data_IF_833895168835
#
_entry.id   IF_833895168835
#
_cell.length_a   1.000
_cell.length_b   1.000
_cell.length_c   1.000
_cell.angle_alpha   90.00
_cell.angle_beta   90.00
_cell.angle_gamma   90.00
#
_symmetry.space_group_name_H-M   'P 1'
#
loop_
_entity.id
_entity.type
_entity.pdbx_description
1 polymer ?
#
# COMPACT_ATOMS: atom_id res chain seq x y z
N UNK A 1 43.51 64.52 22.10
CA UNK A 1 42.34 64.57 21.41
C UNK A 1 41.18 64.30 21.93
N UNK A 2 40.23 65.36 21.98
CA UNK A 2 38.99 65.83 22.76
C UNK A 2 38.13 65.19 22.32
N UNK A 3 37.62 63.33 22.35
CA UNK A 3 36.51 62.85 21.52
C UNK A 3 35.27 63.56 22.25
N UNK A 4 34.42 64.14 21.05
CA UNK A 4 33.62 65.12 21.42
C UNK A 4 32.70 63.75 21.85
N UNK A 5 31.97 63.80 23.12
CA UNK A 5 30.84 62.63 23.60
C UNK A 5 29.68 62.48 23.49
N UNK A 6 29.44 63.88 22.18
CA UNK A 6 28.07 63.98 22.26
C UNK A 6 27.96 63.17 20.53
N UNK A 7 29.39 63.06 19.74
CA UNK A 7 29.18 62.39 18.79
C UNK A 7 29.60 60.54 18.80
N UNK A 8 30.06 60.18 20.13
CA UNK A 8 29.87 59.13 20.54
C UNK A 8 28.93 58.60 20.54
N UNK A 9 27.80 58.95 21.27
CA UNK A 9 26.34 59.16 21.76
C UNK A 9 25.78 58.79 20.17
N UNK A 10 26.01 59.62 19.72
CA UNK A 10 25.22 59.62 18.49
C UNK A 10 25.64 57.93 17.09
N UNK A 11 26.72 58.22 17.16
CA UNK A 11 26.84 56.59 16.64
C UNK A 11 27.25 55.63 17.18
N UNK A 12 27.06 55.65 18.44
CA UNK A 12 26.67 54.29 19.28
C UNK A 12 25.19 53.98 19.68
N UNK A 13 24.21 54.96 19.39
CA UNK A 13 22.92 54.85 19.07
C UNK A 13 22.76 54.86 17.45
N UNK A 14 23.13 55.06 16.60
CA UNK A 14 23.42 55.02 15.44
C UNK A 14 23.23 53.32 15.01
N UNK A 15 24.77 52.87 15.53
CA UNK A 15 25.35 51.43 15.49
C UNK A 15 24.46 50.39 15.83
N UNK A 16 23.29 51.04 17.21
CA UNK A 16 22.16 49.72 17.59
C UNK A 16 21.19 49.69 16.49
N UNK A 17 20.52 50.74 16.46
CA UNK A 17 19.81 51.09 15.09
C UNK A 17 19.70 49.99 14.09
N UNK A 18 20.90 50.30 13.25
CA UNK A 18 21.55 49.60 12.40
C UNK A 18 21.41 48.10 12.90
N UNK A 19 21.93 47.28 13.67
CA UNK A 19 22.09 46.30 14.65
C UNK A 19 20.97 45.63 14.39
N UNK A 20 20.02 46.35 15.31
CA UNK A 20 18.68 46.23 15.53
C UNK A 20 17.96 45.93 13.99
N UNK A 21 17.79 47.01 12.86
CA UNK A 21 17.20 46.73 12.03
C UNK A 21 18.14 45.53 10.91
N UNK A 22 18.98 45.32 11.24
CA UNK A 22 19.63 43.81 10.52
C UNK A 22 18.69 42.59 10.78
N UNK A 23 18.63 42.56 12.72
CA UNK A 23 18.50 41.41 13.49
C UNK A 23 16.54 41.19 12.86
N UNK A 24 16.28 42.45 12.69
CA UNK A 24 14.65 42.61 12.54
C UNK A 24 14.69 41.99 10.82
N UNK A 25 15.29 42.63 10.29
CA UNK A 25 15.18 41.86 8.81
C UNK A 25 15.33 40.45 8.43
N UNK A 26 16.64 40.00 9.34
CA UNK A 26 16.77 38.15 9.30
C UNK A 26 15.62 37.55 10.10
N UNK A 27 15.07 38.39 10.92
CA UNK A 27 13.63 37.79 11.80
C UNK A 27 12.70 37.72 10.97
N UNK A 28 12.31 38.65 10.09
CA UNK A 28 11.05 39.12 9.28
C UNK A 28 11.36 37.66 8.42
N UNK A 29 12.59 37.63 7.55
CA UNK A 29 12.55 36.67 6.50
C UNK A 29 12.62 34.77 6.88
N UNK A 30 13.48 34.95 8.19
CA UNK A 30 13.03 33.61 8.67
C UNK A 30 11.66 32.98 8.79
N UNK A 31 10.41 34.01 9.81
CA UNK A 31 8.93 33.64 10.08
C UNK A 31 8.42 33.69 8.14
N UNK A 32 9.00 34.30 7.34
CA UNK A 32 8.58 33.92 6.17
C UNK A 32 9.18 32.90 5.36
N UNK A 33 10.13 32.55 5.52
CA UNK A 33 10.46 31.14 4.94
C UNK A 33 10.18 29.86 6.14
N UNK A 34 9.29 30.16 7.14
CA UNK A 34 9.13 29.06 7.93
C UNK A 34 7.72 28.81 7.23
N UNK A 35 6.53 30.38 7.09
CA UNK A 35 5.43 30.13 6.62
C UNK A 35 5.16 29.36 5.52
N UNK A 36 6.04 29.71 4.29
CA UNK A 36 6.60 28.98 3.05
C UNK A 36 6.46 27.79 3.13
N UNK A 37 7.58 27.21 4.13
CA UNK A 37 7.69 26.12 4.21
C UNK A 37 6.60 24.92 4.85
N UNK A 38 5.70 25.92 5.71
CA UNK A 38 4.52 25.48 6.64
C UNK A 38 3.18 25.06 5.49
N UNK A 39 3.13 25.91 4.30
CA UNK A 39 2.33 26.05 3.43
C UNK A 39 2.48 24.77 2.12
N UNK A 40 3.37 24.33 1.75
CA UNK A 40 4.11 23.43 1.41
C UNK A 40 4.45 22.11 2.32
N UNK A 41 4.21 21.97 3.47
CA UNK A 41 3.63 20.88 3.82
C UNK A 41 2.78 20.64 4.03
N UNK A 42 1.41 21.56 4.21
CA UNK A 42 0.10 21.18 4.36
C UNK A 42 0.17 20.43 2.95
N UNK A 43 0.38 21.20 1.90
CA UNK A 43 -0.21 20.72 0.51
C UNK A 43 0.17 18.99 0.31
N UNK A 44 1.77 18.71 0.54
CA UNK A 44 1.89 17.42 0.65
C UNK A 44 1.14 16.70 1.36
N UNK A 45 0.60 17.25 2.76
CA UNK A 45 -0.20 15.99 3.32
C UNK A 45 -1.45 16.09 3.14
N UNK A 46 -1.69 16.88 2.46
CA UNK A 46 -2.92 16.82 1.54
C UNK A 46 -3.08 15.99 0.20
N UNK A 47 -1.95 16.04 -0.26
CA UNK A 47 -1.38 15.45 -1.57
C UNK A 47 -1.55 13.34 -0.66
N UNK A 48 -1.43 13.64 0.31
CA UNK A 48 -1.07 12.22 1.53
C UNK A 48 -2.03 11.46 1.39
N UNK A 49 -3.13 12.34 2.23
CA UNK A 49 -4.44 12.00 1.99
C UNK A 49 -5.10 11.40 0.72
N UNK A 50 -4.99 11.98 -0.15
CA UNK A 50 -5.38 11.59 -1.75
C UNK A 50 -5.10 10.40 -2.25
N UNK A 51 -3.62 9.98 -1.90
CA UNK A 51 -2.65 8.79 -1.69
C UNK A 51 -2.92 7.31 -1.12
N UNK A 52 -3.22 7.91 0.13
CA UNK A 52 -3.95 6.79 1.05
C UNK A 52 -5.35 6.52 0.63
N UNK A 53 -6.11 7.46 0.70
CA UNK A 53 -7.11 6.77 -0.23
C UNK A 53 -7.62 6.07 -1.55
N UNK A 54 -6.36 6.20 -2.32
CA UNK A 54 -6.32 5.69 -3.61
C UNK A 54 -5.93 3.82 -3.07
N UNK A 55 -4.24 4.09 -2.11
CA UNK A 55 -4.04 2.99 -1.59
C UNK A 55 -5.41 2.04 -0.73
N UNK A 56 -6.30 2.88 -0.80
CA UNK A 56 -7.45 2.02 0.53
C UNK A 56 -8.06 1.22 -0.51
N UNK A 57 -8.34 1.73 -1.26
CA UNK A 57 -9.11 1.36 -2.42
C UNK A 57 -8.71 0.21 -3.18
N UNK A 58 -7.38 0.58 -3.65
CA UNK A 58 -6.73 -1.00 -3.89
C UNK A 58 -6.47 -2.12 -3.36
N UNK A 59 -5.99 -1.68 -1.31
CA UNK A 59 -6.58 -3.14 -0.91
C UNK A 59 -7.78 -3.54 -0.91
N UNK A 60 -8.58 -2.48 -0.77
CA UNK A 60 -9.84 -3.75 -0.39
C UNK A 60 -10.34 -4.35 -1.61
N UNK A 61 -9.71 -4.12 -2.92
CA UNK A 61 -10.27 -4.73 -4.01
C UNK A 61 -9.12 -5.80 -4.17
N UNK A 62 -8.28 -6.17 -3.92
CA UNK A 62 -6.92 -7.09 -3.44
C UNK A 62 -7.41 -7.96 -2.45
N UNK A 63 -7.86 -7.50 -1.48
CA UNK A 63 -8.49 -8.41 -0.53
C UNK A 63 -9.93 -8.95 -0.77
N UNK A 64 -10.74 -8.88 -1.44
CA UNK A 64 -12.10 -8.92 -2.09
C UNK A 64 -11.20 -10.30 -3.30
N UNK A 65 -10.58 -10.01 -4.02
CA UNK A 65 -9.59 -11.01 -4.77
C UNK A 65 -9.48 -12.34 -3.87
N UNK A 66 -8.64 -11.82 -3.42
CA UNK A 66 -7.87 -13.31 -1.86
C UNK A 66 -9.03 -13.68 -1.73
N UNK A 67 -10.28 -12.81 -1.30
CA UNK A 67 -10.90 -13.73 -0.22
C UNK A 67 -11.39 -15.01 -1.10
N UNK A 68 -11.81 -14.31 -1.99
CA UNK A 68 -12.94 -15.29 -3.15
C UNK A 68 -11.95 -16.22 -3.44
N UNK A 69 -10.82 -16.29 -3.61
CA UNK A 69 -9.41 -17.46 -3.93
C UNK A 69 -9.61 -18.70 -2.94
N UNK A 70 -9.52 -17.79 -1.94
CA UNK A 70 -9.59 -18.69 -0.49
C UNK A 70 -10.82 -19.19 -0.42
N UNK A 71 -12.31 -19.02 -0.72
CA UNK A 71 -13.29 -19.39 -0.75
C UNK A 71 -13.22 -20.21 -1.55
N UNK A 72 -12.91 -20.37 -2.67
CA UNK A 72 -13.06 -21.50 -3.87
C UNK A 72 -12.22 -22.56 -3.54
N UNK A 73 -10.41 -22.03 -2.67
CA UNK A 73 -10.19 -23.13 -2.43
C UNK A 73 -11.15 -23.93 -1.47
N UNK A 74 -11.19 -23.64 -0.62
CA UNK A 74 -12.02 -24.72 0.51
C UNK A 74 -13.57 -25.05 -0.26
N UNK A 75 -13.79 -24.32 -0.85
CA UNK A 75 -15.00 -24.97 -1.38
C UNK A 75 -14.57 -26.47 -2.54
N UNK A 76 -13.38 -26.23 -3.23
CA UNK A 76 -12.82 -27.42 -3.44
C UNK A 76 -12.28 -28.33 -2.56
N UNK A 77 -11.61 -27.84 -1.72
CA UNK A 77 -11.34 -28.85 -0.79
C UNK A 77 -12.37 -29.98 -0.25
N UNK A 78 -13.44 -29.55 0.40
CA UNK A 78 -14.49 -29.59 0.66
C UNK A 78 -15.29 -30.74 0.15
N UNK A 79 -15.26 -30.57 -1.50
CA UNK A 79 -15.56 -31.43 -2.96
C UNK A 79 -15.03 -32.68 -2.39
N UNK A 80 -13.40 -32.05 -2.70
CA UNK A 80 -12.54 -33.66 -2.89
C UNK A 80 -12.74 -34.88 -1.32
N UNK A 81 -12.88 -33.90 -0.27
CA UNK A 81 -13.14 -34.49 1.41
C UNK A 81 -14.51 -35.01 1.26
N UNK A 82 -15.70 -34.44 0.36
CA UNK A 82 -16.60 -34.89 0.35
C UNK A 82 -17.49 -36.52 -0.92
N UNK A 83 -15.97 -36.77 -1.74
CA UNK A 83 -16.28 -37.57 -2.76
C UNK A 83 -16.96 -36.86 -3.75
N UNK A 84 -16.94 -35.76 -4.38
CA UNK A 84 -17.69 -35.46 -5.34
C UNK A 84 -18.82 -35.30 -5.46
N UNK A 85 -19.77 -34.43 -4.43
CA UNK A 85 -21.47 -34.81 -4.32
C UNK A 85 -21.56 -33.00 -4.75
N UNK A 86 -21.05 -32.16 -4.38
CA UNK A 86 -20.94 -30.61 -4.50
C UNK A 86 -20.98 -29.75 -5.47
N UNK A 87 -19.81 -29.95 -6.66
CA UNK A 87 -19.44 -28.93 -7.74
C UNK A 87 -19.37 -29.89 -8.57
N UNK A 88 -20.02 -29.41 -10.07
CA UNK A 88 -19.91 -29.72 -11.27
C UNK A 88 -18.50 -29.76 -11.51
N UNK A 89 -17.65 -30.46 -12.30
CA UNK A 89 -16.47 -29.89 -13.11
C UNK A 89 -16.39 -28.92 -13.87
N UNK A 90 -17.41 -28.12 -14.56
CA UNK A 90 -16.85 -27.16 -14.95
C UNK A 90 -16.79 -25.93 -14.04
N UNK A 91 -17.61 -26.24 -12.71
CA UNK A 91 -17.61 -25.24 -11.13
C UNK A 91 -16.31 -25.05 -11.10
N UNK A 92 -15.67 -26.69 -10.75
CA UNK A 92 -14.37 -26.53 -10.47
C UNK A 92 -13.15 -25.87 -11.31
N UNK A 93 -13.20 -26.22 -12.57
CA UNK A 93 -12.70 -25.42 -13.76
C UNK A 93 -12.75 -23.96 -13.52
N UNK A 94 -13.69 -23.68 -13.69
CA UNK A 94 -14.11 -21.91 -13.41
C UNK A 94 -13.40 -21.38 -12.16
N UNK A 95 -13.40 -22.00 -10.88
CA UNK A 95 -13.24 -21.72 -10.06
C UNK A 95 -11.43 -21.79 -10.08
N UNK A 96 -10.67 -22.80 -10.53
CA UNK A 96 -9.24 -22.87 -10.62
C UNK A 96 -8.82 -21.93 -11.15
N UNK A 97 -8.88 -21.68 -12.44
CA UNK A 97 -8.87 -20.63 -13.62
C UNK A 97 -9.18 -19.38 -13.46
N UNK A 98 -10.09 -18.82 -12.48
CA UNK A 98 -10.61 -17.58 -12.37
C UNK A 98 -9.58 -17.36 -10.47
N UNK A 99 -9.36 -18.19 -9.84
CA UNK A 99 -8.63 -17.47 -8.81
C UNK A 99 -6.62 -17.36 -8.97
N UNK A 100 -6.79 -15.75 -8.09
CA UNK A 100 -5.39 -15.36 -8.41
C UNK A 100 -5.24 -14.91 -6.94
N UNK A 101 -4.16 -15.92 -6.25
CA UNK A 101 -3.43 -15.80 -4.96
C UNK A 101 -2.26 -14.68 -5.21
N UNK A 102 -1.46 -14.07 -6.58
CA UNK A 102 -0.82 -13.50 -6.89
C UNK A 102 -0.75 -11.93 -7.17
N UNK A 103 -2.27 -11.94 -6.99
CA UNK A 103 -2.55 -10.11 -6.95
C UNK A 103 -1.86 -9.46 -5.72
N UNK A 104 -1.32 -8.41 -6.35
CA UNK A 104 -0.56 -7.73 -4.96
C UNK A 104 -0.60 -6.12 -4.75
N UNK A 105 -0.76 -5.99 -3.93
CA UNK A 105 -0.81 -4.40 -3.33
C UNK A 105 0.48 -3.34 -3.15
N UNK A 106 0.51 -2.45 -4.12
CA UNK A 106 1.81 -1.60 -4.63
C UNK A 106 1.51 -0.52 -4.05
N UNK A 107 1.88 -0.01 -3.18
CA UNK A 107 1.68 1.20 -2.17
C UNK A 107 2.66 2.59 -2.96
N UNK A 108 1.95 3.72 -3.03
CA UNK A 108 2.13 4.97 -3.59
C UNK A 108 3.01 5.48 -2.83
N UNK A 109 4.66 6.04 -2.72
CA UNK A 109 5.26 6.15 -2.08
C UNK A 109 5.74 8.00 -2.19
N UNK A 110 5.42 7.90 -3.38
CA UNK A 110 5.64 9.19 -4.06
C UNK A 110 5.73 10.53 -3.14
N UNK A 111 4.80 10.82 -2.63
CA UNK A 111 4.72 12.10 -1.64
C UNK A 111 5.20 11.84 -0.24
N UNK A 112 5.25 10.22 0.08
CA UNK A 112 6.37 10.41 1.16
C UNK A 112 7.58 10.60 0.91
N UNK A 113 8.38 9.99 -0.08
CA UNK A 113 9.32 10.84 -0.30
C UNK A 113 9.87 11.91 -0.61
N UNK A 114 8.13 12.54 -1.29
CA UNK A 114 8.82 14.37 -1.27
C UNK A 114 8.52 14.82 0.18
N UNK A 115 7.62 15.08 0.82
CA UNK A 115 7.65 14.49 2.73
C UNK A 115 9.38 14.57 3.30
N UNK A 116 9.88 13.58 2.88
CA UNK A 116 11.73 13.63 3.52
C UNK A 116 12.45 14.25 3.01
N UNK A 117 12.09 14.08 1.31
CA UNK A 117 13.38 14.85 0.49
C UNK A 117 13.62 16.34 0.60
N UNK A 118 12.29 16.99 1.03
CA UNK A 118 11.97 18.53 1.09
C UNK A 118 12.38 19.05 2.97
N UNK A 119 12.44 18.07 3.52
CA UNK A 119 12.50 18.37 5.12
C UNK A 119 10.92 18.67 6.05
N UNK A 120 9.63 18.24 4.42
CA UNK A 120 8.35 18.78 5.25
C UNK A 120 7.84 17.45 6.12
N UNK A 121 8.68 16.27 6.33
CA UNK A 121 8.01 15.57 7.26
C UNK A 121 8.59 16.01 8.65
N UNK A 122 9.78 16.69 8.87
CA UNK A 122 10.24 16.96 10.19
C UNK A 122 8.90 18.51 10.92
N UNK A 123 8.31 19.19 10.18
CA UNK A 123 7.07 19.92 10.17
C UNK A 123 6.13 19.61 10.66
N UNK A 124 5.74 18.44 10.40
CA UNK A 124 4.48 17.50 11.23
C UNK A 124 4.81 17.55 12.43
N UNK A 125 4.28 18.31 13.05
CA UNK A 125 3.57 18.38 14.87
C UNK A 125 2.76 17.28 15.29
N UNK A 126 2.42 16.34 14.60
CA UNK A 126 1.73 15.19 15.39
C UNK A 126 3.05 14.10 15.00
N UNK A 127 3.57 13.82 15.84
CA UNK A 127 4.55 12.25 16.14
C UNK A 127 4.09 11.37 16.03
N UNK A 128 2.67 10.82 16.41
CA UNK A 128 2.16 9.56 16.21
C UNK A 128 1.83 9.60 14.09
N UNK A 129 1.44 10.63 13.36
CA UNK A 129 1.81 10.46 12.13
C UNK A 129 2.68 10.33 11.51
N UNK A 130 4.14 10.90 12.35
CA UNK A 130 5.15 10.66 11.75
C UNK A 130 5.97 9.06 12.21
N UNK A 131 5.50 8.73 13.45
CA UNK A 131 5.65 7.38 13.10
C UNK A 131 4.82 6.28 12.37
N UNK A 132 3.82 6.11 12.17
CA UNK A 132 2.94 5.57 11.57
C UNK A 132 3.01 5.42 9.78
N UNK A 133 3.43 6.80 8.96
CA UNK A 133 4.23 6.86 8.25
C UNK A 133 5.38 6.34 7.90
N UNK A 134 6.56 6.30 8.98
CA UNK A 134 7.76 5.78 8.74
C UNK A 134 7.60 4.22 9.25
N UNK A 135 6.53 3.42 9.55
CA UNK A 135 6.06 2.05 10.05
C UNK A 135 5.35 1.53 8.57
N UNK A 136 4.69 2.30 8.18
CA UNK A 136 3.42 1.72 6.68
C UNK A 136 4.60 2.07 5.72
N UNK A 137 5.53 2.97 5.18
CA UNK A 137 6.55 3.19 4.67
C UNK A 137 7.34 2.26 4.24
N UNK A 138 8.19 2.02 5.47
CA UNK A 138 9.83 1.79 5.82
C UNK A 138 9.76 -0.22 6.30
N UNK A 139 8.13 -0.07 6.87
CA UNK A 139 8.46 -1.49 7.27
C UNK A 139 7.15 -2.28 6.77
N UNK A 140 6.23 -1.99 6.76
CA UNK A 140 5.14 -2.62 6.10
C UNK A 140 5.33 -2.94 4.66
N UNK A 141 5.23 -1.92 4.25
CA UNK A 141 5.55 -2.07 2.35
C UNK A 141 6.42 -3.42 2.14
N UNK A 142 7.68 -2.92 2.56
CA UNK A 142 8.62 -4.28 2.62
C UNK A 142 8.58 -5.49 2.91
N UNK A 143 7.48 -5.71 3.58
CA UNK A 143 6.72 -7.34 4.30
C UNK A 143 5.75 -7.53 3.40
N UNK A 144 5.39 -6.67 2.88
CA UNK A 144 3.78 -6.71 1.75
C UNK A 144 4.79 -7.35 0.10
N UNK A 145 5.93 -6.08 -0.15
CA UNK A 145 6.63 -6.88 -0.94
C UNK A 145 7.63 -8.50 -1.38
N UNK A 146 8.04 -8.96 -0.17
CA UNK A 146 8.76 -10.27 0.14
C UNK A 146 7.27 -11.30 0.27
N UNK A 147 5.81 -10.95 0.69
CA UNK A 147 5.47 -11.73 1.08
C UNK A 147 4.44 -11.75 -0.77
N UNK A 148 4.05 -10.76 -1.73
CA UNK A 148 3.96 -10.77 -2.72
C UNK A 148 4.48 -11.61 -3.69
N UNK A 149 5.67 -11.39 -3.69
CA UNK A 149 6.95 -12.11 -4.23
C UNK A 149 6.60 -13.85 -4.06
N UNK A 150 6.93 -14.21 -2.82
CA UNK A 150 6.05 -15.65 -2.34
C UNK A 150 4.81 -16.21 -3.09
N UNK A 151 3.81 -15.20 -3.29
CA UNK A 151 2.51 -15.39 -3.49
C UNK A 151 2.84 -15.52 -5.15
N UNK A 152 3.37 -14.78 -5.73
CA UNK A 152 3.91 -14.71 -6.96
C UNK A 152 4.14 -16.31 -7.57
N UNK A 153 5.65 -16.80 -6.66
CA UNK A 153 6.14 -17.62 -7.10
C UNK A 153 4.68 -19.42 -6.57
N UNK A 154 4.34 -18.99 -5.94
CA UNK A 154 3.66 -20.08 -5.80
C UNK A 154 2.08 -20.12 -7.04
N UNK A 155 1.82 -18.72 -7.26
CA UNK A 155 0.55 -18.70 -8.36
C UNK A 155 1.24 -19.51 -9.60
N UNK A 156 2.74 -18.87 -9.52
CA UNK A 156 3.31 -19.18 -11.43
C UNK A 156 3.12 -21.31 -11.49
N UNK A 157 3.41 -21.52 -9.86
CA UNK A 157 3.35 -23.16 -9.28
C UNK A 157 2.38 -23.48 -9.63
N UNK A 158 1.21 -23.21 -8.96
CA UNK A 158 -0.37 -23.42 -9.21
C UNK A 158 -0.88 -23.39 -10.89
N UNK A 159 -0.49 -22.44 -10.97
CA UNK A 159 -0.66 -22.28 -12.99
C UNK A 159 0.24 -23.54 -13.04
N UNK A 160 0.73 -23.75 -13.24
CA UNK A 160 1.76 -24.80 -14.19
C UNK A 160 1.29 -26.26 -13.64
N UNK A 161 0.85 -26.59 -12.61
CA UNK A 161 0.99 -27.92 -12.47
C UNK A 161 -0.65 -28.34 -12.72
N UNK A 162 -2.08 -26.83 -12.53
CA UNK A 162 -2.92 -27.18 -13.00
C UNK A 162 -2.95 -26.85 -14.53
N UNK A 163 -2.57 -26.62 -15.03
CA UNK A 163 -2.49 -26.62 -16.64
C UNK A 163 -1.82 -27.82 -17.66
N UNK A 164 -0.49 -28.22 -16.72
CA UNK A 164 -0.32 -29.83 -17.19
C UNK A 164 -0.79 -30.97 -16.89
N UNK A 165 -1.98 -30.43 -15.74
CA UNK A 165 -2.93 -32.04 -15.32
C UNK A 165 -4.46 -31.85 -15.58
N UNK A 166 -4.65 -30.43 -16.02
CA UNK A 166 -6.40 -30.75 -16.65
C UNK A 166 -5.89 -30.14 -18.07
N UNK A 167 -6.20 -30.44 -19.04
CA UNK A 167 -6.40 -29.55 -20.22
C UNK A 167 -7.45 -28.81 -20.71
N UNK A 168 -7.17 -27.27 -20.52
CA UNK A 168 -8.01 -26.66 -19.99
C UNK A 168 -7.29 -25.71 -21.23
N UNK A 169 -8.32 -24.83 -21.81
CA UNK A 169 -8.23 -23.73 -22.72
C UNK A 169 -9.33 -22.68 -22.20
N UNK A 170 -8.61 -21.19 -21.48
CA UNK A 170 -9.06 -20.13 -21.38
C UNK A 170 -8.50 -18.92 -22.19
N UNK A 171 -9.46 -17.82 -22.10
CA UNK A 171 -9.09 -16.78 -22.76
C UNK A 171 -9.38 -15.49 -21.36
N UNK A 172 -8.69 -14.34 -21.85
CA UNK A 172 -8.87 -13.28 -20.63
C UNK A 172 -10.44 -12.42 -21.16
N UNK A 173 -11.16 -12.02 -20.26
CA UNK A 173 -11.99 -11.20 -20.99
C UNK A 173 -11.47 -9.47 -20.38
N UNK A 174 -10.92 -9.05 -20.87
CA UNK A 174 -10.05 -7.85 -21.10
C UNK A 174 -10.98 -6.63 -20.61
N UNK A 175 -12.59 -6.62 -20.98
CA UNK A 175 -13.14 -5.23 -19.97
C UNK A 175 -13.39 -5.73 -19.07
N UNK A 176 -13.45 -6.66 -17.75
CA UNK A 176 -13.74 -7.21 -16.95
C UNK A 176 -12.56 -7.35 -15.53
N UNK A 177 -12.60 -6.54 -14.46
CA UNK A 177 -11.65 -6.47 -14.06
C UNK A 177 -10.85 -5.21 -13.64
N UNK A 178 -10.43 -5.04 -12.00
CA UNK A 178 -9.76 -3.83 -12.13
C UNK A 178 -8.40 -3.43 -12.40
N UNK A 179 -7.85 -4.58 -12.23
CA UNK A 179 -6.13 -4.86 -12.15
C UNK A 179 -5.77 -5.19 -14.07
N UNK A 180 -6.54 -6.57 -13.99
CA UNK A 180 -6.21 -7.63 -15.09
C UNK A 180 -7.81 -7.70 -15.42
N UNK A 181 -8.10 -8.23 -16.36
CA UNK A 181 -8.75 -9.47 -17.53
C UNK A 181 -9.47 -10.38 -16.82
N UNK A 182 -10.28 -10.66 -16.56
CA UNK A 182 -11.07 -11.91 -15.62
C UNK A 182 -10.87 -13.24 -16.72
N UNK A 183 -9.82 -14.21 -16.39
CA UNK A 183 -9.90 -15.07 -17.49
C UNK A 183 -11.42 -16.11 -17.35
N UNK A 184 -11.53 -16.92 -18.41
CA UNK A 184 -12.62 -17.38 -18.74
C UNK A 184 -12.56 -19.10 -19.81
N UNK A 185 -12.85 -19.87 -19.32
CA UNK A 185 -12.86 -21.05 -19.56
C UNK A 185 -13.62 -21.53 -20.42
N UNK A 186 -12.99 -21.96 -22.00
CA UNK A 186 -13.69 -22.30 -23.15
C UNK A 186 -14.07 -23.58 -23.36
N UNK A 187 -12.96 -24.39 -22.85
CA UNK A 187 -13.11 -25.81 -22.33
C UNK A 187 -12.15 -26.35 -21.90
N UNK A 188 -12.30 -27.79 -21.34
CA UNK A 188 -11.59 -28.61 -20.67
C UNK A 188 -11.67 -30.00 -20.98
N UNK A 189 -10.16 -30.56 -20.36
CA UNK A 189 -10.81 -32.42 -20.17
C UNK A 189 -10.13 -32.39 -18.53
N UNK A 190 -11.35 -32.67 -17.90
CA UNK A 190 -11.01 -33.06 -16.16
C UNK A 190 -10.23 -34.54 -16.04
N UNK A 191 -9.48 -34.56 -15.36
CA UNK A 191 -8.29 -35.21 -14.72
C UNK A 191 -8.82 -35.47 -13.76
N UNK A 192 -9.14 -36.59 -13.18
CA UNK A 192 -10.11 -36.91 -11.94
C UNK A 192 -9.00 -37.83 -10.98
N UNK A 193 -8.39 -38.79 -11.65
CA UNK A 193 -6.57 -38.96 -10.81
C UNK A 193 -6.16 -37.63 -10.03
N UNK A 194 -5.84 -37.29 -11.13
CA UNK A 194 -5.03 -35.62 -10.21
C UNK A 194 -6.15 -34.90 -9.33
N UNK A 195 -7.05 -34.80 -9.60
CA UNK A 195 -8.10 -34.01 -8.91
C UNK A 195 -8.27 -34.32 -7.71
N UNK A 196 -8.26 -35.99 -7.04
CA UNK A 196 -8.06 -36.53 -5.74
C UNK A 196 -6.69 -37.12 -5.37
N UNK A 197 -5.58 -36.20 -6.12
CA UNK A 197 -4.36 -36.62 -5.30
C UNK A 197 -3.73 -35.87 -4.35
N UNK A 198 -2.95 -36.38 -3.76
CA UNK A 198 -2.46 -35.45 -2.15
C UNK A 198 -1.74 -34.28 -2.99
N UNK A 199 -1.33 -34.01 -4.47
CA UNK A 199 -0.52 -33.07 -4.90
C UNK A 199 -1.44 -31.98 -5.06
N UNK A 200 -2.76 -32.56 -6.06
CA UNK A 200 -4.02 -31.14 -5.84
C UNK A 200 -4.65 -30.83 -4.55
N UNK A 201 -4.70 -31.76 -3.41
CA UNK A 201 -5.11 -31.00 -2.37
C UNK A 201 -4.09 -30.12 -1.78
N UNK A 202 -2.84 -30.55 -1.68
CA UNK A 202 -2.07 -29.94 -0.88
C UNK A 202 -1.68 -28.47 -1.67
N UNK A 203 -2.10 -28.52 -2.59
CA UNK A 203 -1.68 -27.12 -3.70
C UNK A 203 -2.48 -25.89 -3.16
N UNK A 204 -4.01 -27.16 -2.72
CA UNK A 204 -5.04 -26.04 -2.58
C UNK A 204 -5.40 -25.59 -1.12
N UNK A 205 -4.42 -25.95 -0.23
CA UNK A 205 -4.58 -26.51 1.36
C UNK A 205 -3.52 -25.41 1.39
N UNK A 206 -2.30 -25.42 0.28
CA UNK A 206 -1.07 -24.61 0.68
C UNK A 206 -1.61 -22.82 0.38
N UNK A 207 -2.47 -22.87 -0.88
CA UNK A 207 -3.08 -21.32 -1.41
C UNK A 207 -3.69 -20.97 -0.31
N UNK A 208 -4.84 -21.85 0.55
CA UNK A 208 -5.54 -21.44 1.37
C UNK A 208 -4.99 -20.45 2.26
N UNK A 209 -4.36 -21.43 2.80
CA UNK A 209 -2.82 -20.46 4.04
C UNK A 209 -2.19 -19.48 3.51
N UNK A 210 -1.78 -19.58 2.90
CA UNK A 210 -0.73 -18.09 2.19
C UNK A 210 -1.92 -17.21 1.88
N UNK A 211 -3.34 -17.66 1.35
CA UNK A 211 -4.12 -16.28 0.93
C UNK A 211 -4.61 -15.88 2.89
N UNK A 212 -4.89 -17.13 3.43
CA UNK A 212 -5.25 -16.23 4.79
C UNK A 212 -4.34 -15.49 5.40
N UNK A 213 -2.89 -16.15 5.68
CA UNK A 213 -2.33 -14.67 6.05
C UNK A 213 -1.70 -13.78 5.17
N UNK A 214 -1.65 -14.11 4.37
CA UNK A 214 -1.94 -12.31 3.26
C UNK A 214 -3.19 -11.38 3.62
N UNK A 215 -4.01 -12.24 3.47
CA UNK A 215 -5.33 -11.16 3.96
C UNK A 215 -5.19 -10.60 4.99
N UNK A 216 -4.48 -10.79 6.47
CA UNK A 216 -4.28 -10.68 7.76
C UNK A 216 -3.07 -9.57 7.45
N UNK A 217 -2.52 -9.95 6.42
CA UNK A 217 -1.18 -8.80 6.55
C UNK A 217 -2.25 -7.21 6.05
N UNK A 218 -2.86 -7.48 4.99
CA UNK A 218 -3.40 -6.56 4.13
C UNK A 218 -4.37 -6.03 4.87
N UNK A 219 -5.16 -6.66 5.74
CA UNK A 219 -5.90 -5.69 6.71
C UNK A 219 -5.19 -4.79 7.65
N UNK A 220 -3.77 -5.56 8.31
CA UNK A 220 -3.66 -4.63 9.44
C UNK A 220 -2.35 -3.35 8.69
N UNK A 221 -2.26 -3.44 7.30
CA UNK A 221 -1.79 -1.87 6.92
C UNK A 221 -2.85 -1.21 6.35
N UNK A 222 -4.02 -1.87 5.98
CA UNK A 222 -5.33 -1.07 5.81
C UNK A 222 -5.20 -0.27 6.88
N UNK A 223 -5.50 -0.98 8.42
CA UNK A 223 -5.86 0.09 9.51
C UNK A 223 -4.92 1.25 9.81
N UNK A 224 -3.60 0.48 9.36
CA UNK A 224 -2.95 1.27 9.95
C UNK A 224 -2.84 2.82 8.32
N UNK A 225 -3.11 2.76 7.79
CA UNK A 225 -3.36 3.39 6.44
C UNK A 225 -4.55 4.45 6.45
N UNK A 226 -5.68 4.31 7.39
CA UNK A 226 -6.84 4.75 8.37
C UNK A 226 -6.80 6.06 8.91
N UNK A 227 -5.32 5.28 9.78
CA UNK A 227 -5.26 5.59 11.15
C UNK A 227 -4.24 7.11 10.78
N UNK A 228 -3.42 6.65 10.03
CA UNK A 228 -2.15 8.33 9.01
C UNK A 228 -2.96 9.00 8.49
N UNK A 229 -4.63 8.43 7.64
CA UNK A 229 -5.40 9.78 7.52
C UNK A 229 -5.71 10.46 7.94
N UNK A 230 -6.38 10.12 9.42
CA UNK A 230 -7.05 10.55 10.06
C UNK A 230 -6.17 11.77 10.86
N UNK A 231 -5.19 11.15 11.33
CA UNK A 231 -3.86 11.96 11.56
C UNK A 231 -3.43 12.70 10.57
N UNK A 232 -3.23 12.72 9.27
CA UNK A 232 -2.85 13.63 8.39
C UNK A 232 -4.34 15.02 8.29
N UNK A 233 -5.16 14.60 8.74
CA UNK A 233 -6.78 15.12 8.55
C UNK A 233 -6.53 16.08 9.27
N UNK A 234 -6.48 15.68 10.95
CA UNK A 234 -5.78 16.19 12.12
C UNK A 234 -4.44 17.68 11.98
N UNK A 235 -3.52 17.37 11.00
CA UNK A 235 -2.11 18.11 11.36
C UNK A 235 -2.65 19.31 10.24
N UNK A 236 -3.76 19.22 9.31
CA UNK A 236 -3.87 20.38 8.26
C UNK A 236 -4.91 21.16 9.13
N UNK A 237 -5.77 20.57 9.64
CA UNK A 237 -7.07 21.36 10.48
C UNK A 237 -6.59 22.17 11.55
N UNK A 238 -5.20 22.09 12.13
CA UNK A 238 -4.79 23.21 13.72
C UNK A 238 -3.84 23.44 12.73
#
# INVERSE_FOLDING_TARGET
MKINLENFKSYTVNSVVILFSVILSFYIEGERELNEKSIYKNKLITDLINTINEDINQIDYIRSQVSETVKNYNSILNDIDSKNKNLSRADVMEKIVGDNIGISFFPQEGIFNQLISTGSFELIEKNELKSLLLEIYNHQNNRNYATSYQLDLFQIKFNERTYNNFRINSEYNYQDGEIYGKPVVKSYIFNENYYYSNEFYGLLAEGKVNGNNYLRLIDNIKENYIQSRIYAEYEINN
#
